data_IF_684157186352
#
_entry.id   IF_684157186352
#
_cell.length_a   1.000
_cell.length_b   1.000
_cell.length_c   1.000
_cell.angle_alpha   90.00
_cell.angle_beta   90.00
_cell.angle_gamma   90.00
#
_symmetry.space_group_name_H-M   'P 1'
#
loop_
_entity.id
_entity.type
_entity.pdbx_description
1 polymer ?
#
# COMPACT_ATOMS: atom_id res chain seq x y z
N UNK A 1 -10.41 1.32 -79.39
CA UNK A 1 -11.85 1.65 -79.90
C UNK A 1 -12.78 1.49 -78.38
N UNK A 2 -13.29 3.08 -77.98
CA UNK A 2 -14.41 3.34 -77.15
C UNK A 2 -15.59 2.83 -76.78
N UNK A 3 -16.10 2.08 -75.66
CA UNK A 3 -17.57 2.79 -75.00
C UNK A 3 -17.12 2.27 -73.43
N UNK A 4 -17.17 3.48 -72.26
CA UNK A 4 -18.16 4.34 -72.48
C UNK A 4 -19.61 3.68 -71.63
N UNK A 5 -19.92 4.14 -70.36
CA UNK A 5 -20.92 3.49 -69.26
C UNK A 5 -21.92 2.88 -69.00
N UNK A 6 -22.57 2.45 -67.82
CA UNK A 6 -23.23 3.41 -67.35
C UNK A 6 -23.58 2.45 -66.06
N UNK A 7 -23.59 2.82 -64.73
CA UNK A 7 -24.54 3.49 -64.05
C UNK A 7 -25.48 2.73 -63.04
N UNK A 8 -25.67 3.17 -61.76
CA UNK A 8 -26.44 2.38 -60.86
C UNK A 8 -25.91 1.24 -60.17
N UNK A 9 -25.86 1.38 -58.72
CA UNK A 9 -27.00 1.38 -57.87
C UNK A 9 -26.24 0.91 -56.24
N UNK A 10 -27.18 2.43 -55.35
CA UNK A 10 -27.22 1.84 -54.27
C UNK A 10 -26.03 1.56 -53.11
N UNK A 11 -25.74 2.62 -52.37
CA UNK A 11 -26.51 2.84 -50.93
C UNK A 11 -26.88 2.25 -50.47
N UNK A 12 -25.93 1.64 -49.81
CA UNK A 12 -26.39 0.80 -48.29
C UNK A 12 -24.89 1.56 -47.06
N UNK A 13 -25.37 2.44 -46.92
CA UNK A 13 -24.92 3.19 -45.90
C UNK A 13 -25.51 2.37 -44.57
N UNK A 14 -24.87 1.09 -44.00
CA UNK A 14 -24.78 1.20 -43.28
C UNK A 14 -24.20 1.54 -41.91
N UNK A 15 -24.82 2.18 -41.19
CA UNK A 15 -24.62 2.72 -40.11
C UNK A 15 -23.93 1.39 -39.04
N UNK A 16 -23.26 1.17 -39.00
CA UNK A 16 -22.59 0.35 -37.87
C UNK A 16 -22.44 1.61 -36.64
N UNK A 17 -23.16 1.87 -35.67
CA UNK A 17 -23.04 2.90 -34.57
C UNK A 17 -22.81 1.63 -33.76
N UNK A 18 -21.75 1.54 -33.29
CA UNK A 18 -20.92 1.02 -32.22
C UNK A 18 -20.92 2.62 -31.18
N UNK A 19 -21.97 1.89 -30.26
CA UNK A 19 -22.28 2.89 -29.22
C UNK A 19 -21.01 2.60 -28.66
N UNK A 20 -19.80 3.30 -28.58
CA UNK A 20 -18.66 3.34 -28.64
C UNK A 20 -18.56 3.19 -26.77
N UNK A 21 -18.96 2.72 -26.25
CA UNK A 21 -18.67 2.56 -24.51
C UNK A 21 -17.16 2.73 -24.58
N UNK A 22 -17.19 4.33 -23.94
CA UNK A 22 -15.66 4.97 -23.69
C UNK A 22 -15.42 4.09 -22.44
N UNK A 23 -14.68 3.83 -22.50
CA UNK A 23 -13.93 2.93 -21.64
C UNK A 23 -13.84 4.18 -20.43
N UNK A 24 -14.33 3.88 -19.80
CA UNK A 24 -13.91 4.38 -18.31
C UNK A 24 -13.02 4.63 -17.78
N UNK A 25 -12.32 5.31 -18.15
CA UNK A 25 -10.87 5.91 -17.76
C UNK A 25 -11.04 5.97 -16.58
N UNK A 26 -10.78 5.04 -15.55
CA UNK A 26 -10.30 5.33 -14.43
C UNK A 26 -8.70 5.94 -14.28
N UNK A 27 -8.77 7.41 -13.53
CA UNK A 27 -7.80 8.05 -13.60
C UNK A 27 -5.76 7.15 -13.16
N UNK A 28 -5.42 7.10 -14.01
CA UNK A 28 -4.44 6.36 -13.46
C UNK A 28 -3.52 7.74 -13.17
N UNK A 29 -2.96 7.36 -11.71
CA UNK A 29 -2.50 8.13 -10.89
C UNK A 29 -0.85 8.22 -11.14
N UNK A 30 -0.32 9.35 -12.05
CA UNK A 30 0.88 9.55 -12.08
C UNK A 30 2.05 8.71 -11.37
N UNK A 31 2.82 7.98 -12.10
CA UNK A 31 4.07 7.47 -10.37
C UNK A 31 4.58 8.76 -10.13
N UNK A 32 4.44 8.62 -8.65
CA UNK A 32 5.22 9.58 -7.53
C UNK A 32 6.70 9.17 -8.21
N UNK A 33 7.27 9.85 -8.36
CA UNK A 33 8.66 10.26 -8.35
C UNK A 33 9.69 9.12 -7.43
N UNK A 34 10.32 8.38 -7.81
CA UNK A 34 11.51 7.78 -7.55
C UNK A 34 11.63 7.20 -6.19
N UNK A 35 10.58 7.69 -5.08
CA UNK A 35 10.43 8.02 -3.70
C UNK A 35 9.62 7.07 -2.71
N UNK A 36 8.97 6.09 -3.62
CA UNK A 36 7.78 5.03 -3.07
C UNK A 36 6.75 5.53 -2.42
N UNK A 37 5.79 4.81 -1.28
CA UNK A 37 4.95 4.78 -0.76
C UNK A 37 5.91 4.94 1.01
N UNK A 38 6.85 4.30 1.54
CA UNK A 38 7.68 4.03 2.98
C UNK A 38 9.57 4.71 1.96
N UNK A 39 9.56 6.03 2.49
CA UNK A 39 11.48 6.15 2.17
C UNK A 39 11.78 4.95 2.90
N UNK A 40 13.02 4.38 2.12
CA UNK A 40 13.51 3.16 2.68
C UNK A 40 15.02 3.65 2.43
N UNK A 41 15.62 4.51 3.05
CA UNK A 41 17.21 4.98 3.46
C UNK A 41 17.50 4.70 4.92
N UNK A 42 18.86 4.04 4.80
CA UNK A 42 19.38 4.11 6.55
C UNK A 42 18.80 5.05 7.25
N UNK A 43 18.78 5.26 8.32
CA UNK A 43 18.83 5.94 9.65
C UNK A 43 17.51 6.90 9.64
N UNK A 44 16.35 6.57 8.22
CA UNK A 44 14.83 6.74 8.35
C UNK A 44 14.12 6.26 9.37
N UNK A 45 13.10 6.79 10.04
CA UNK A 45 12.43 6.15 10.80
C UNK A 45 11.04 6.96 11.68
N UNK A 46 10.05 6.61 12.23
CA UNK A 46 8.58 6.71 12.25
C UNK A 46 8.18 5.84 13.54
N UNK A 47 7.58 6.91 14.69
CA UNK A 47 7.39 6.64 15.88
C UNK A 47 5.70 6.86 15.77
N UNK A 48 4.97 5.66 16.54
CA UNK A 48 3.43 5.65 16.38
C UNK A 48 2.95 5.56 17.78
N UNK A 49 2.01 6.17 18.35
CA UNK A 49 1.56 5.35 19.15
C UNK A 49 0.15 4.85 19.04
N UNK A 50 0.46 3.43 19.31
CA UNK A 50 -0.49 2.57 19.66
C UNK A 50 -1.75 2.09 20.10
N UNK A 51 -2.76 2.67 20.34
CA UNK A 51 -3.90 2.31 21.28
C UNK A 51 -4.86 1.12 21.04
N UNK A 52 -5.00 0.54 22.09
CA UNK A 52 -5.97 -0.74 21.89
C UNK A 52 -7.35 0.15 23.02
N UNK A 53 -8.52 0.81 21.71
CA UNK A 53 -9.79 1.30 22.17
C UNK A 53 -10.21 0.35 23.32
N UNK A 54 -10.61 -1.09 23.43
CA UNK A 54 -11.19 -1.93 24.73
C UNK A 54 -10.22 -1.50 25.99
N UNK A 55 -9.34 -1.77 26.03
CA UNK A 55 -8.24 -1.43 27.34
C UNK A 55 -8.11 -0.21 27.80
N UNK A 56 -8.19 0.90 26.90
CA UNK A 56 -7.30 2.22 26.94
C UNK A 56 -5.48 2.24 26.79
N UNK A 57 -5.19 0.79 26.59
CA UNK A 57 -3.73 1.25 26.97
C UNK A 57 -3.09 1.75 25.67
N UNK A 58 -2.29 2.29 25.89
CA UNK A 58 -1.08 2.91 24.49
C UNK A 58 0.41 2.30 24.84
N UNK A 59 0.59 1.98 23.56
CA UNK A 59 1.95 2.01 23.55
C UNK A 59 2.91 2.54 22.32
N UNK A 60 4.10 3.06 22.66
CA UNK A 60 4.71 3.75 21.59
C UNK A 60 5.97 2.59 20.71
N UNK A 61 5.60 2.63 19.13
CA UNK A 61 6.45 1.78 18.57
C UNK A 61 7.09 2.58 17.63
N UNK A 62 8.24 2.22 17.22
CA UNK A 62 9.14 2.77 16.44
C UNK A 62 9.68 2.29 15.20
N UNK A 63 9.64 2.51 13.97
CA UNK A 63 9.80 1.66 12.88
C UNK A 63 11.38 2.40 12.64
N UNK A 64 12.33 1.45 12.15
CA UNK A 64 13.48 2.20 11.58
C UNK A 64 14.20 1.67 10.71
N UNK A 65 14.51 2.27 9.52
CA UNK A 65 15.42 1.49 8.55
C UNK A 65 16.90 1.46 8.89
N UNK A 66 16.94 0.30 9.46
CA UNK A 66 18.15 0.28 10.27
C UNK A 66 19.35 -0.03 9.34
N UNK A 67 19.61 -1.26 8.20
CA UNK A 67 20.63 -1.56 7.40
C UNK A 67 20.32 -2.19 6.31
N UNK A 68 20.95 -2.61 5.31
CA UNK A 68 20.90 -3.02 4.01
C UNK A 68 21.36 -4.77 4.24
N UNK A 69 20.91 -4.83 3.33
CA UNK A 69 21.07 -6.67 2.79
C UNK A 69 21.35 -6.66 1.15
N UNK A 70 22.40 -6.95 0.92
CA UNK A 70 22.79 -7.59 -0.42
C UNK A 70 21.97 -8.46 -1.14
N UNK A 71 21.56 -9.13 -1.69
CA UNK A 71 21.18 -10.88 -2.32
C UNK A 71 20.43 -10.50 -3.91
N UNK A 72 21.27 -11.77 -4.35
CA UNK A 72 21.04 -11.75 -6.28
C UNK A 72 20.67 -10.38 -6.68
N UNK A 73 21.68 -9.29 -6.68
CA UNK A 73 22.23 -8.25 -7.02
C UNK A 73 21.10 -7.23 -6.92
N UNK A 74 20.18 -7.47 -5.58
CA UNK A 74 19.10 -6.10 -5.12
C UNK A 74 19.62 -6.02 -3.74
N UNK A 75 19.78 -4.76 -3.44
CA UNK A 75 19.55 -4.21 -2.07
C UNK A 75 18.54 -4.01 -1.99
N UNK A 76 18.19 -4.69 -0.41
CA UNK A 76 17.07 -4.77 0.79
C UNK A 76 17.06 -3.71 1.72
N UNK A 77 16.18 -3.52 2.63
CA UNK A 77 16.37 -2.27 3.57
C UNK A 77 15.64 -2.99 4.49
N UNK A 78 16.25 -3.33 5.83
CA UNK A 78 15.91 -3.94 7.00
C UNK A 78 15.61 -2.83 8.06
N UNK A 79 13.96 -3.19 7.83
CA UNK A 79 13.21 -2.17 8.87
C UNK A 79 12.87 -3.32 10.54
N UNK A 80 13.34 -2.66 11.73
CA UNK A 80 13.41 -2.71 12.74
C UNK A 80 12.15 -2.34 13.73
N UNK A 81 12.14 -2.83 14.44
CA UNK A 81 10.70 -2.12 15.62
C UNK A 81 11.68 -2.02 16.64
N UNK A 82 11.12 -1.40 17.51
CA UNK A 82 11.18 -1.11 19.20
C UNK A 82 9.99 -0.45 19.79
N UNK A 83 9.46 -1.24 20.70
CA UNK A 83 8.45 -0.81 21.50
C UNK A 83 8.27 -0.57 22.62
N UNK A 84 8.54 0.70 23.32
CA UNK A 84 8.82 1.28 24.43
C UNK A 84 10.19 1.11 25.21
N UNK A 85 10.61 1.13 24.31
CA UNK A 85 12.26 1.69 23.82
C UNK A 85 12.86 0.79 24.26
N UNK A 86 12.55 -0.60 23.57
CA UNK A 86 13.29 -1.87 24.13
C UNK A 86 12.72 -2.57 22.39
N UNK A 87 14.14 -2.81 21.60
CA UNK A 87 14.05 -3.10 20.70
C UNK A 87 13.36 -4.71 20.51
N UNK A 88 12.50 -4.79 19.44
CA UNK A 88 12.05 -5.93 19.33
C UNK A 88 12.98 -7.20 17.87
N UNK A 89 12.80 -8.74 18.59
CA UNK A 89 13.55 -9.26 17.76
C UNK A 89 12.90 -9.23 16.32
N UNK A 90 11.94 -9.29 16.01
CA UNK A 90 11.00 -8.90 14.74
C UNK A 90 11.84 -8.04 13.49
N UNK A 91 11.87 -8.01 12.71
CA UNK A 91 12.44 -7.62 11.22
C UNK A 91 11.70 -7.74 9.69
N UNK A 92 12.00 -6.65 9.21
CA UNK A 92 11.05 -7.09 7.56
C UNK A 92 12.49 -6.47 7.06
N UNK A 93 12.64 -7.28 5.76
CA UNK A 93 13.99 -6.74 3.82
C UNK A 93 12.55 -6.24 3.48
N UNK A 94 12.25 -5.54 3.04
CA UNK A 94 11.50 -4.03 1.76
C UNK A 94 12.50 -3.68 1.23
N UNK A 95 11.12 -3.58 0.16
CA UNK A 95 12.18 -3.18 -1.08
C UNK A 95 11.36 -2.48 -1.67
N UNK A 96 11.62 -0.97 -2.48
CA UNK A 96 10.11 -0.18 -3.72
C UNK A 96 10.80 -0.48 -4.87
N UNK A 97 9.99 -0.51 -5.53
CA UNK A 97 9.75 -0.86 -6.90
C UNK A 97 9.03 0.00 -7.69
N UNK A 98 8.94 0.31 -8.65
CA UNK A 98 8.04 0.88 -9.44
C UNK A 98 6.58 0.17 -9.50
N UNK A 99 6.05 -0.74 -8.99
CA UNK A 99 5.18 -1.69 -8.63
C UNK A 99 4.45 -1.96 -7.31
N UNK A 100 5.25 -1.61 -6.67
CA UNK A 100 4.93 -1.01 -5.17
C UNK A 100 6.02 -1.97 -4.08
N UNK A 101 5.88 -1.47 -2.89
CA UNK A 101 6.60 -2.01 -1.59
C UNK A 101 6.58 -3.71 -1.76
N UNK A 102 7.46 -4.32 -1.93
CA UNK A 102 7.84 -5.74 -1.89
C UNK A 102 8.71 -5.86 -0.20
N UNK A 103 8.20 -7.24 0.35
CA UNK A 103 8.87 -7.82 1.45
C UNK A 103 9.67 -9.32 0.41
N UNK A 104 11.17 -9.42 1.37
CA UNK A 104 11.94 -10.52 0.83
C UNK A 104 11.82 -11.79 1.81
N UNK A 105 11.91 -11.22 2.86
CA UNK A 105 12.12 -11.81 3.96
C UNK A 105 12.09 -11.21 5.55
N UNK A 106 11.76 -11.79 6.34
CA UNK A 106 11.44 -11.49 7.73
C UNK A 106 12.20 -12.00 8.98
N UNK A 107 12.35 -11.37 9.95
CA UNK A 107 12.86 -12.02 11.49
C UNK A 107 11.06 -12.23 12.04
N UNK A 108 11.14 -12.90 12.93
CA UNK A 108 9.89 -13.58 13.48
C UNK A 108 10.18 -12.96 15.05
N UNK A 109 8.82 -13.64 16.46
CA UNK A 109 9.46 -12.76 17.52
C UNK A 109 10.28 -13.53 17.99
N UNK A 110 10.29 -14.79 17.73
CA UNK A 110 12.07 -15.73 18.18
C UNK A 110 13.09 -15.47 17.74
N UNK A 111 13.09 -14.39 16.91
CA UNK A 111 14.34 -14.40 15.74
C UNK A 111 15.04 -15.16 15.08
N UNK A 112 13.78 -15.78 14.36
CA UNK A 112 14.34 -17.37 13.47
C UNK A 112 13.88 -16.04 12.25
N UNK A 113 15.30 -16.31 11.49
CA UNK A 113 14.78 -15.36 10.02
C UNK A 113 14.03 -16.40 9.13
N UNK A 114 13.25 -15.46 8.60
CA UNK A 114 12.62 -16.98 7.10
C UNK A 114 12.88 -15.27 6.08
N UNK A 115 13.37 -16.90 4.56
CA UNK A 115 13.78 -16.10 3.55
C UNK A 115 12.19 -16.55 2.64
N UNK A 116 11.51 -15.82 1.81
CA UNK A 116 10.19 -16.14 1.22
C UNK A 116 11.38 -16.55 -0.14
N UNK A 117 10.45 -17.63 -0.60
CA UNK A 117 10.76 -18.11 -2.04
C UNK A 117 10.82 -17.02 -2.63
N UNK A 118 10.12 -16.09 -3.26
CA UNK A 118 9.75 -15.33 -3.90
C UNK A 118 9.71 -13.39 -3.02
N UNK A 119 9.96 -12.67 -3.39
CA UNK A 119 9.08 -11.13 -2.48
C UNK A 119 7.75 -11.21 -3.23
N UNK A 120 7.00 -10.85 -1.86
CA UNK A 120 5.74 -10.85 -1.61
C UNK A 120 5.60 -9.47 -1.85
N UNK A 121 4.32 -8.59 -2.96
CA UNK A 121 4.24 -7.39 -2.62
C UNK A 121 3.32 -6.87 -0.97
N UNK A 122 3.61 -6.17 -0.34
CA UNK A 122 2.91 -5.29 0.79
C UNK A 122 1.81 -4.55 0.43
N UNK A 123 2.17 -3.07 -0.56
CA UNK A 123 1.35 -2.47 -1.09
C UNK A 123 1.59 -2.09 -2.20
N UNK A 124 0.56 -2.13 -2.77
CA UNK A 124 1.15 -1.48 -4.69
C UNK A 124 0.97 -0.11 -4.44
N UNK A 125 2.11 0.56 -5.57
CA UNK A 125 1.69 1.64 -5.84
C UNK A 125 2.48 1.91 -7.39
N UNK A 126 2.17 2.90 -8.06
CA UNK A 126 0.52 3.38 -8.20
C UNK A 126 -0.50 2.14 -8.51
N UNK A 127 -1.22 2.89 -7.55
CA UNK A 127 -2.40 1.74 -7.48
C UNK A 127 -3.63 2.38 -8.27
N UNK A 128 -4.77 1.57 -8.56
CA UNK A 128 -5.88 2.53 -9.24
C UNK A 128 -7.22 2.43 -7.91
N UNK A 129 -7.75 3.07 -7.85
CA UNK A 129 -9.22 3.15 -6.88
C UNK A 129 -9.68 2.09 -6.73
N UNK A 130 -10.12 1.46 -6.16
CA UNK A 130 -11.16 0.07 -5.84
C UNK A 130 -10.48 -1.73 -7.00
N UNK A 131 -9.47 -1.05 -7.26
CA UNK A 131 -8.31 -2.37 -7.82
C UNK A 131 -8.26 -3.12 -6.55
N UNK A 132 -8.22 -4.38 -6.69
CA UNK A 132 -7.28 -5.45 -6.02
C UNK A 132 -6.51 -5.87 -5.88
N UNK A 133 -5.43 -5.82 -5.14
CA UNK A 133 -4.04 -6.74 -5.32
C UNK A 133 -3.92 -7.56 -3.85
N UNK A 134 -3.10 -9.03 -4.48
CA UNK A 134 -2.65 -9.66 -2.88
C UNK A 134 -1.42 -8.85 -2.64
N UNK A 135 -1.56 -8.83 -1.14
CA UNK A 135 -0.75 -8.67 -0.30
C UNK A 135 0.02 -9.87 0.71
N UNK A 136 1.10 -9.50 1.33
CA UNK A 136 1.61 -10.04 2.37
C UNK A 136 1.10 -9.83 3.64
N UNK A 137 0.08 -8.86 3.80
CA UNK A 137 -0.25 -8.68 5.14
C UNK A 137 -1.82 -9.38 5.17
N UNK A 138 -2.67 -9.29 4.02
CA UNK A 138 -3.79 -9.88 4.40
C UNK A 138 -4.47 -10.57 3.05
N UNK A 139 -5.19 -11.78 2.97
CA UNK A 139 -5.84 -12.17 1.44
C UNK A 139 -6.18 -11.30 0.55
N UNK A 140 -6.38 -10.02 0.90
CA UNK A 140 -6.74 -9.39 -0.22
C UNK A 140 -6.49 -7.82 0.41
N UNK A 141 -6.48 -7.20 -0.51
CA UNK A 141 -6.56 -5.43 -0.42
C UNK A 141 -6.40 -4.92 -2.06
N UNK A 142 -7.09 -3.39 -1.38
CA UNK A 142 -7.12 -2.51 -2.71
C UNK A 142 -7.00 -0.99 -1.95
N UNK A 143 -6.74 -0.50 -2.89
CA UNK A 143 -7.00 1.26 -2.79
C UNK A 143 -7.92 1.60 -2.89
N UNK A 144 -8.53 2.21 -1.53
CA UNK A 144 -10.58 2.86 -1.85
C UNK A 144 -10.27 4.23 -1.94
N UNK A 145 -9.37 5.27 -1.71
CA UNK A 145 -9.52 6.94 -1.72
C UNK A 145 -8.29 7.28 -2.02
N UNK A 146 -8.02 8.48 -2.45
CA UNK A 146 -7.00 9.04 -2.82
C UNK A 146 -7.18 10.61 -2.02
N UNK A 147 -6.07 11.25 -1.80
CA UNK A 147 -6.59 12.45 -1.67
C UNK A 147 -7.19 12.43 0.35
N UNK A 148 -6.83 11.88 0.58
CA UNK A 148 -8.06 12.27 2.58
C UNK A 148 -6.78 12.71 3.14
N UNK A 149 -7.26 14.20 4.05
CA UNK A 149 -6.33 14.53 4.89
C UNK A 149 -6.85 14.24 6.06
N UNK A 150 -5.65 13.50 6.73
CA UNK A 150 -5.20 13.14 7.91
C UNK A 150 -4.71 13.98 8.84
N UNK A 151 -5.07 14.50 9.81
CA UNK A 151 -4.26 14.29 11.30
C UNK A 151 -4.52 13.71 12.27
N UNK A 152 -3.06 14.06 12.63
CA UNK A 152 -1.72 12.98 13.39
C UNK A 152 -0.90 13.93 14.12
N UNK A 153 -0.53 13.79 15.44
CA UNK A 153 0.65 14.43 16.29
C UNK A 153 1.58 15.09 15.32
N UNK A 154 1.86 14.14 14.91
CA UNK A 154 3.02 14.91 13.51
C UNK A 154 2.65 15.83 12.96
N UNK A 155 1.05 16.06 12.39
CA UNK A 155 0.75 16.51 11.18
C UNK A 155 -0.18 16.49 10.47
N UNK A 156 -0.86 17.18 9.83
CA UNK A 156 -1.71 16.75 8.62
C UNK A 156 -1.13 16.32 7.25
N UNK A 157 -1.65 15.26 7.15
CA UNK A 157 -1.64 14.76 5.74
C UNK A 157 -2.12 14.38 4.77
N UNK A 158 -2.17 14.50 3.22
CA UNK A 158 -2.62 14.15 1.87
C UNK A 158 -2.35 12.25 2.30
N UNK A 159 -3.46 11.56 2.08
CA UNK A 159 -2.92 10.12 2.07
C UNK A 159 -3.78 9.40 0.94
N UNK A 160 -3.44 8.77 0.78
CA UNK A 160 -3.89 7.29 -0.09
C UNK A 160 -4.90 6.54 1.10
N UNK A 161 -5.73 5.80 1.31
CA UNK A 161 -6.88 5.09 2.42
C UNK A 161 -6.34 3.42 1.23
N UNK A 162 -5.97 2.98 1.96
CA UNK A 162 -5.88 1.08 1.61
C UNK A 162 -6.51 0.82 2.58
N UNK A 163 -7.01 -0.91 1.94
CA UNK A 163 -7.74 -1.70 3.17
C UNK A 163 -7.79 -3.33 2.67
N UNK A 164 -7.08 -4.10 3.85
CA UNK A 164 -6.73 -4.94 3.68
C UNK A 164 -7.69 -5.61 4.72
N UNK A 165 -7.60 -6.77 3.70
CA UNK A 165 -8.63 -8.15 4.51
C UNK A 165 -8.55 -9.60 4.13
N UNK A 166 -8.79 -9.38 5.58
CA UNK A 166 -8.64 -11.24 6.01
C UNK A 166 -9.82 -11.91 6.55
N UNK A 167 -10.38 -13.01 7.03
CA UNK A 167 -11.16 -13.74 6.70
C UNK A 167 -12.14 -13.24 8.30
N UNK A 168 -11.23 -12.65 9.18
CA UNK A 168 -12.07 -12.59 10.29
C UNK A 168 -11.71 -10.74 10.99
N UNK A 169 -10.37 -10.37 9.85
CA UNK A 169 -10.68 -8.86 10.10
C UNK A 169 -10.85 -8.04 8.71
N UNK A 170 -10.43 -6.71 8.58
CA UNK A 170 -9.84 -5.67 8.18
C UNK A 170 -8.95 -4.85 8.97
N UNK A 171 -7.94 -4.27 8.16
CA UNK A 171 -6.97 -3.06 8.01
C UNK A 171 -7.58 -1.42 7.47
N UNK A 172 -7.84 -0.87 7.93
CA UNK A 172 -7.72 0.52 7.27
C UNK A 172 -6.64 1.02 7.78
N UNK A 173 -5.60 1.59 6.49
CA UNK A 173 -4.71 2.27 6.64
C UNK A 173 -4.45 3.68 5.63
N UNK A 174 -3.99 4.42 6.21
CA UNK A 174 -3.48 5.54 5.34
C UNK A 174 -1.94 5.99 5.23
N UNK A 175 -1.92 6.17 4.32
CA UNK A 175 -0.15 6.39 3.59
C UNK A 175 0.12 7.77 2.96
N UNK A 176 0.69 7.99 2.95
CA UNK A 176 1.41 9.57 2.52
C UNK A 176 2.72 9.32 1.72
N UNK A 177 2.52 9.50 0.27
CA UNK A 177 3.64 9.47 -0.71
C UNK A 177 4.85 9.97 -0.23
N UNK A 178 6.25 9.14 0.27
CA UNK A 178 7.57 9.89 0.39
C UNK A 178 7.71 10.17 2.75
N UNK A 179 6.32 9.78 2.92
CA UNK A 179 6.36 9.58 4.37
C UNK A 179 6.20 8.21 5.12
N UNK A 180 5.60 7.56 4.59
CA UNK A 180 4.80 6.02 4.89
C UNK A 180 3.62 6.45 5.33
N UNK A 181 3.36 5.54 6.60
CA UNK A 181 2.04 5.53 7.28
C UNK A 181 1.45 6.41 7.79
N UNK A 182 0.76 6.68 8.09
CA UNK A 182 -0.15 7.67 8.88
C UNK A 182 -1.04 7.71 9.98
N UNK A 183 -1.58 6.63 9.99
CA UNK A 183 -3.25 6.09 10.50
C UNK A 183 -3.95 5.06 10.12
N UNK A 184 -3.43 4.12 11.46
CA UNK A 184 -4.49 2.69 10.75
C UNK A 184 -5.04 2.35 12.14
N UNK A 185 -6.32 1.73 11.33
CA UNK A 185 -7.27 1.27 12.10
C UNK A 185 -7.43 -0.34 12.01
N UNK A 186 -7.28 -1.00 12.76
CA UNK A 186 -7.63 -2.59 13.19
C UNK A 186 -8.54 -3.43 13.45
N UNK A 187 -9.37 -3.53 12.83
CA UNK A 187 -11.08 -4.34 13.08
C UNK A 187 -10.89 -5.37 13.00
N UNK A 188 -11.83 -6.39 14.10
CA UNK A 188 -12.17 -7.45 14.18
C UNK A 188 -13.63 -7.87 14.00
N UNK A 189 -13.81 -8.82 13.17
CA UNK A 189 -15.42 -9.24 12.79
C UNK A 189 -15.59 -10.38 13.65
N UNK A 190 -16.57 -10.40 14.12
CA UNK A 190 -17.34 -11.67 15.25
C UNK A 190 -18.44 -11.67 15.03
N UNK A 191 -18.72 -12.66 16.18
CA UNK A 191 -20.04 -12.89 15.92
C UNK A 191 -21.17 -11.85 16.77
N UNK A 192 -20.57 -10.96 17.79
CA UNK A 192 -21.22 -10.13 18.26
C UNK A 192 -20.54 -8.49 18.03
N UNK A 193 -20.31 -8.77 16.57
CA UNK A 193 -19.90 -7.04 15.88
C UNK A 193 -18.18 -6.94 15.35
N UNK A 194 -18.47 -5.67 15.19
CA UNK A 194 -16.94 -5.34 14.42
C UNK A 194 -16.67 -4.59 15.66
N UNK A 195 -15.04 -4.78 16.02
CA UNK A 195 -14.53 -4.18 17.31
C UNK A 195 -13.18 -3.34 16.64
N UNK A 196 -12.79 -2.38 17.08
CA UNK A 196 -11.40 -1.45 16.89
C UNK A 196 -10.72 -2.23 17.74
N UNK A 197 -9.58 -3.32 17.38
CA UNK A 197 -8.76 -3.87 17.92
C UNK A 197 -7.39 -3.09 18.00
N UNK A 198 -7.10 -2.03 17.74
CA UNK A 198 -5.81 -0.93 17.79
C UNK A 198 -6.17 0.34 16.82
N UNK A 199 -5.42 0.69 17.40
CA UNK A 199 -5.35 1.98 16.46
C UNK A 199 -3.86 2.97 16.21
N UNK A 200 -3.33 3.03 15.33
CA UNK A 200 -1.64 3.76 15.05
C UNK A 200 -1.57 5.11 14.85
N UNK A 201 -1.12 5.93 15.23
CA UNK A 201 -1.01 7.29 14.92
C UNK A 201 0.22 7.81 14.37
N UNK A 202 0.81 8.62 14.03
CA UNK A 202 1.83 8.57 13.70
C UNK A 202 2.02 10.08 14.60
N UNK A 203 3.25 9.77 15.83
CA UNK A 203 3.47 11.18 16.68
C UNK A 203 4.90 12.05 16.02
N UNK A 204 5.59 10.94 15.73
CA UNK A 204 6.57 11.89 15.60
C UNK A 204 7.71 11.04 14.06
N UNK A 205 8.95 11.58 13.36
CA UNK A 205 9.60 11.42 12.12
C UNK A 205 10.31 11.40 11.26
N UNK A 206 11.56 10.80 10.93
CA UNK A 206 12.65 11.34 10.26
C UNK A 206 12.37 11.00 8.83
N UNK A 207 12.70 11.85 7.62
CA UNK A 207 13.00 11.12 6.46
C UNK A 207 13.81 12.31 5.73
N UNK A 208 15.16 11.19 5.40
CA UNK A 208 15.97 11.95 4.37
C UNK A 208 15.99 12.03 3.11
#
# INVERSE_FOLDING_TARGET
MIKILCVLMVLSLGMVGCSGDSPSTVPVIPPASSNGILPLKVGNFWVYEVENPQTGITRTVRWEIAETMETEGQVWFELRYTENGQLLAERRYLRNTATGLYLYAYVDASGTFHQLEAPHLLISYPARINSWFDSWEAESAKLRATHKDIGVPAGSFECLKYEFYNDDSMTSAFWTPHVGLINQFNFIYSSSGVTNSSTWRLVDYHVN
#
